data_IF_950905675240
#
_entry.id   IF_950905675240
#
_cell.length_a   1.000
_cell.length_b   1.000
_cell.length_c   1.000
_cell.angle_alpha   90.00
_cell.angle_beta   90.00
_cell.angle_gamma   90.00
#
_symmetry.space_group_name_H-M   'P 1'
#
loop_
_entity.id
_entity.type
_entity.pdbx_description
1 polymer ?
#
# COMPACT_ATOMS: atom_id res chain seq x y z
N UNK A 1 -42.89 2.58 -50.33
CA UNK A 1 -42.00 4.17 -49.50
C UNK A 1 -42.08 3.71 -48.31
N UNK A 2 -43.28 4.56 -47.43
CA UNK A 2 -43.42 4.78 -46.45
C UNK A 2 -43.38 3.21 -45.73
N UNK A 3 -43.81 2.39 -46.13
CA UNK A 3 -43.40 1.46 -45.39
C UNK A 3 -41.84 0.58 -45.26
N UNK A 4 -41.57 0.74 -46.34
CA UNK A 4 -39.91 0.43 -46.72
C UNK A 4 -39.52 1.69 -45.30
N UNK A 5 -39.93 2.90 -45.43
CA UNK A 5 -39.15 4.12 -44.56
C UNK A 5 -38.94 3.39 -42.91
N UNK A 6 -40.40 3.08 -42.44
CA UNK A 6 -40.39 2.30 -41.09
C UNK A 6 -39.85 1.13 -41.38
N UNK A 7 -39.53 0.13 -42.24
CA UNK A 7 -38.64 -0.95 -41.57
C UNK A 7 -37.03 -0.65 -41.58
N UNK A 8 -36.44 0.57 -42.23
CA UNK A 8 -35.64 0.97 -42.35
C UNK A 8 -35.30 1.45 -41.04
N UNK A 9 -36.34 2.30 -40.23
CA UNK A 9 -36.17 3.10 -38.70
C UNK A 9 -35.82 2.22 -38.09
N UNK A 10 -36.92 1.16 -37.64
CA UNK A 10 -36.97 0.05 -37.11
C UNK A 10 -35.31 -0.57 -37.10
N UNK A 11 -34.72 -1.10 -38.09
CA UNK A 11 -33.56 -1.98 -38.15
C UNK A 11 -32.46 -0.97 -38.07
N UNK A 12 -32.76 0.47 -38.16
CA UNK A 12 -31.24 0.90 -38.03
C UNK A 12 -31.58 1.50 -36.13
N UNK A 13 -32.72 1.71 -35.69
CA UNK A 13 -32.60 1.83 -34.68
C UNK A 13 -32.29 0.70 -33.64
N UNK A 14 -32.62 -0.44 -34.21
CA UNK A 14 -32.14 -2.48 -33.46
C UNK A 14 -30.56 -2.03 -33.61
N UNK A 15 -29.77 -1.46 -34.99
CA UNK A 15 -28.76 -1.38 -34.63
C UNK A 15 -27.66 -0.60 -33.98
N UNK A 16 -28.47 0.63 -33.84
CA UNK A 16 -28.16 1.52 -33.24
C UNK A 16 -27.67 1.20 -31.53
N UNK A 17 -29.06 0.29 -30.92
CA UNK A 17 -28.88 -0.18 -29.95
C UNK A 17 -27.61 -1.33 -29.82
N UNK A 18 -27.80 -1.94 -30.48
CA UNK A 18 -27.00 -2.88 -30.63
C UNK A 18 -25.42 -2.64 -30.42
N UNK A 19 -24.84 -1.60 -31.20
CA UNK A 19 -23.85 -0.80 -31.19
C UNK A 19 -23.74 -0.25 -30.09
N UNK A 20 -24.61 0.72 -29.40
CA UNK A 20 -24.48 1.27 -27.83
C UNK A 20 -24.24 0.27 -26.99
N UNK A 21 -25.03 -0.93 -26.85
CA UNK A 21 -25.26 -1.87 -25.93
C UNK A 21 -23.03 -2.24 -26.22
N UNK A 22 -22.83 -2.86 -27.11
CA UNK A 22 -21.20 -3.42 -27.12
C UNK A 22 -20.62 -2.26 -26.89
N UNK A 23 -20.63 -1.01 -27.20
CA UNK A 23 -19.65 0.08 -26.74
C UNK A 23 -19.63 -0.10 -25.33
N UNK A 24 -21.05 -0.11 -24.56
CA UNK A 24 -20.95 0.33 -23.43
C UNK A 24 -20.26 -0.73 -22.64
N UNK A 25 -20.33 -2.30 -23.02
CA UNK A 25 -19.73 -3.20 -22.09
C UNK A 25 -18.37 -3.18 -22.73
N UNK A 26 -17.93 -3.18 -23.47
CA UNK A 26 -16.11 -2.71 -23.78
C UNK A 26 -15.79 -1.64 -22.95
N UNK A 27 -16.29 -0.74 -22.79
CA UNK A 27 -16.48 0.39 -21.76
C UNK A 27 -16.31 0.17 -20.36
N UNK A 28 -17.54 -1.19 -19.57
CA UNK A 28 -16.99 -1.56 -18.12
C UNK A 28 -16.18 -2.66 -18.07
N UNK A 29 -16.09 -3.09 -19.40
CA UNK A 29 -14.80 -4.49 -18.89
C UNK A 29 -13.77 -3.97 -19.22
N UNK A 30 -12.99 -2.35 -19.66
CA UNK A 30 -11.44 -1.62 -19.63
C UNK A 30 -11.69 -0.99 -18.65
N UNK A 31 -13.03 -0.81 -17.34
CA UNK A 31 -12.93 0.08 -16.75
C UNK A 31 -12.82 -0.75 -15.27
N UNK A 32 -13.03 -2.32 -15.48
CA UNK A 32 -12.84 -3.23 -14.80
C UNK A 32 -11.87 -3.77 -14.36
N UNK A 33 -11.10 -4.46 -15.75
CA UNK A 33 -9.86 -4.89 -15.79
C UNK A 33 -8.50 -3.54 -15.04
N UNK A 34 -9.05 -2.13 -15.29
CA UNK A 34 -8.38 -1.46 -14.80
C UNK A 34 -8.32 -0.88 -13.07
N UNK A 35 -9.90 -1.05 -12.41
CA UNK A 35 -9.98 -1.01 -11.13
C UNK A 35 -9.32 -2.67 -10.74
N UNK A 36 -9.42 -3.53 -11.36
CA UNK A 36 -8.76 -4.84 -10.55
C UNK A 36 -7.37 -5.01 -10.61
N UNK A 37 -6.65 -3.76 -11.76
CA UNK A 37 -5.14 -4.08 -11.46
C UNK A 37 -4.41 -3.35 -10.31
N UNK A 38 -5.65 -1.71 -10.59
CA UNK A 38 -5.30 -0.58 -9.16
C UNK A 38 -5.41 -1.60 -8.20
N UNK A 39 -7.03 -2.41 -7.81
CA UNK A 39 -6.86 -3.34 -6.25
C UNK A 39 -5.97 -4.12 -6.07
N UNK A 40 -5.54 -5.35 -7.04
CA UNK A 40 -4.11 -5.85 -7.09
C UNK A 40 -3.20 -5.18 -6.50
N UNK A 41 -2.58 -4.07 -7.11
CA UNK A 41 -1.52 -2.95 -6.98
C UNK A 41 -1.65 -2.59 -5.19
N UNK A 42 -2.72 -2.43 -4.97
CA UNK A 42 -3.49 -1.57 -3.57
C UNK A 42 -3.30 -2.74 -2.37
N UNK A 43 -3.71 -4.04 -2.81
CA UNK A 43 -2.97 -5.09 -2.14
C UNK A 43 -1.87 -5.76 -1.53
N UNK A 44 -0.85 -5.19 -2.72
CA UNK A 44 0.55 -5.91 -2.78
C UNK A 44 1.12 -4.69 -1.95
N UNK A 45 0.79 -3.54 -1.87
CA UNK A 45 1.53 -2.71 -1.43
C UNK A 45 1.05 -2.74 0.27
N UNK A 46 -0.22 -3.27 0.90
CA UNK A 46 -0.61 -2.77 1.95
C UNK A 46 -0.11 -4.32 2.84
N UNK A 47 0.40 -5.65 1.53
CA UNK A 47 1.30 -6.80 2.14
C UNK A 47 2.34 -6.41 2.46
N UNK A 48 3.46 -5.90 1.67
CA UNK A 48 4.61 -5.22 1.69
C UNK A 48 4.84 -4.19 2.78
N UNK A 49 4.00 -3.57 3.29
CA UNK A 49 3.48 -2.46 4.06
C UNK A 49 3.84 -3.51 5.27
N UNK A 50 2.76 -4.48 5.32
CA UNK A 50 2.46 -5.64 6.72
C UNK A 50 4.15 -6.08 7.34
N UNK A 51 4.39 -7.05 5.77
CA UNK A 51 5.67 -7.29 6.17
C UNK A 51 7.20 -6.64 6.36
N UNK A 52 7.09 -5.17 6.20
CA UNK A 52 8.33 -4.53 6.32
C UNK A 52 8.62 -4.10 7.45
N UNK A 53 6.90 -3.47 8.32
CA UNK A 53 6.60 -3.21 9.55
C UNK A 53 5.99 -4.18 10.59
N UNK A 54 6.71 -5.18 10.12
CA UNK A 54 6.08 -6.90 11.07
C UNK A 54 6.83 -6.54 12.71
N UNK A 55 6.35 -6.73 13.64
CA UNK A 55 6.21 -5.86 14.65
C UNK A 55 5.80 -4.67 15.48
N UNK A 56 5.45 -4.44 14.68
CA UNK A 56 4.82 -2.47 15.06
C UNK A 56 3.42 -2.31 14.18
N UNK A 57 2.86 -3.26 13.85
CA UNK A 57 1.64 -3.02 13.52
C UNK A 57 0.51 -2.67 14.97
N UNK A 58 -0.48 -2.18 14.97
CA UNK A 58 -1.44 -1.95 16.29
C UNK A 58 -2.20 -3.50 16.72
N UNK A 59 -2.35 -3.96 15.74
CA UNK A 59 -2.91 -5.62 16.00
C UNK A 59 -1.25 -6.41 16.65
N UNK A 60 -0.41 -6.28 16.68
CA UNK A 60 0.41 -6.60 17.44
C UNK A 60 0.93 -5.96 18.52
N UNK A 61 0.56 -4.71 18.98
CA UNK A 61 0.65 -4.19 20.49
C UNK A 61 0.41 -5.19 21.50
N UNK A 62 -0.67 -5.59 21.57
CA UNK A 62 -1.40 -6.08 22.82
C UNK A 62 0.13 -7.08 23.13
N UNK A 63 0.26 -7.83 21.94
CA UNK A 63 1.84 -8.75 22.56
C UNK A 63 3.14 -8.08 22.50
N UNK A 64 3.12 -7.19 22.29
CA UNK A 64 4.36 -6.10 22.78
C UNK A 64 4.82 -5.56 23.88
N UNK A 65 3.11 -5.52 24.31
CA UNK A 65 2.70 -4.73 25.65
C UNK A 65 2.94 -6.17 26.48
N UNK A 66 2.54 -7.24 26.69
CA UNK A 66 2.62 -8.57 27.46
C UNK A 66 4.05 -8.78 27.51
N UNK A 67 4.95 -8.88 26.07
CA UNK A 67 6.52 -8.88 26.28
C UNK A 67 7.06 -8.07 27.37
N UNK A 68 6.73 -6.60 27.34
CA UNK A 68 7.20 -5.48 27.79
C UNK A 68 6.97 -5.73 29.67
N UNK A 69 5.82 -6.20 29.85
CA UNK A 69 5.39 -6.59 31.08
C UNK A 69 6.51 -7.93 31.44
N UNK A 70 6.64 -8.33 30.60
CA UNK A 70 7.01 -10.08 31.08
C UNK A 70 8.60 -9.30 31.46
N UNK A 71 9.08 -9.09 30.49
CA UNK A 71 10.77 -8.66 30.64
C UNK A 71 10.77 -7.36 31.51
N UNK A 72 9.71 -6.84 32.21
CA UNK A 72 9.70 -6.19 33.47
C UNK A 72 9.90 -6.61 34.32
N UNK A 73 8.99 -8.10 34.59
CA UNK A 73 8.98 -9.19 35.80
C UNK A 73 10.27 -9.48 36.00
N UNK A 74 10.82 -10.11 34.88
CA UNK A 74 12.26 -10.81 34.87
C UNK A 74 13.21 -9.69 35.27
N UNK A 75 13.46 -8.39 34.66
CA UNK A 75 14.07 -7.55 35.11
C UNK A 75 14.58 -7.36 36.74
N UNK A 76 13.12 -7.63 37.01
CA UNK A 76 13.11 -7.09 38.86
C UNK A 76 13.74 -8.19 39.38
N UNK A 77 12.83 -9.71 38.95
CA UNK A 77 14.01 -10.54 39.27
C UNK A 77 15.33 -10.62 39.19
N UNK A 78 15.55 -10.28 38.41
CA UNK A 78 17.20 -10.22 38.27
C UNK A 78 17.91 -9.56 39.14
N UNK A 79 17.31 -8.54 39.52
CA UNK A 79 17.73 -6.95 40.34
C UNK A 79 17.81 -8.30 41.76
N UNK A 80 16.57 -8.51 41.90
CA UNK A 80 16.40 -9.05 43.22
C UNK A 80 17.93 -10.14 43.68
N UNK A 81 18.12 -11.15 42.64
CA UNK A 81 19.31 -12.20 42.31
C UNK A 81 20.51 -11.39 42.26
N UNK A 82 20.83 -10.43 41.72
CA UNK A 82 22.16 -9.45 41.42
C UNK A 82 22.47 -8.84 43.07
N UNK A 83 21.25 -8.63 43.67
CA UNK A 83 21.34 -7.94 45.08
C UNK A 83 21.37 -8.89 45.94
N UNK A 84 21.24 -9.98 45.93
CA UNK A 84 21.52 -11.03 47.31
C UNK A 84 22.72 -11.85 46.53
N UNK A 85 23.35 -12.13 45.04
CA UNK A 85 24.61 -12.15 44.86
C UNK A 85 25.62 -11.42 45.58
N UNK A 86 25.48 -9.56 45.73
CA UNK A 86 26.60 -9.37 46.00
C UNK A 86 26.29 -8.95 47.66
N UNK A 87 25.37 -9.70 48.17
CA UNK A 87 25.36 -9.51 49.70
C UNK A 87 26.02 -10.57 50.02
N UNK A 88 26.36 -12.11 49.87
CA UNK A 88 26.84 -13.26 49.53
C UNK A 88 28.48 -12.89 49.37
N UNK A 89 28.75 -12.08 47.98
CA UNK A 89 30.03 -11.75 48.06
C UNK A 89 30.68 -11.15 48.96
N UNK A 90 29.90 -10.23 49.52
CA UNK A 90 30.55 -9.22 50.87
C UNK A 90 30.82 -9.83 52.31
N UNK A 91 29.62 -10.47 52.74
CA UNK A 91 30.04 -11.72 53.50
C UNK A 91 30.99 -12.60 53.63
N UNK A 92 31.37 -13.62 52.07
CA UNK A 92 32.58 -13.87 52.28
C UNK A 92 33.92 -13.31 51.90
N UNK A 93 34.16 -12.14 51.47
CA UNK A 93 35.08 -11.15 51.47
C UNK A 93 35.12 -10.90 52.83
N UNK A 94 34.55 -10.53 53.57
CA UNK A 94 34.47 -10.60 55.26
C UNK A 94 35.20 -11.55 55.81
N UNK A 95 34.89 -12.72 55.64
CA UNK A 95 34.96 -13.74 56.24
C UNK A 95 36.42 -14.25 55.71
N UNK A 96 36.99 -13.92 54.39
CA UNK A 96 38.11 -14.05 53.88
C UNK A 96 39.14 -12.94 54.27
N UNK A 97 38.86 -11.59 54.96
CA UNK A 97 39.77 -10.90 55.50
C UNK A 97 39.76 -11.14 57.39
N UNK A 98 38.39 -11.66 58.02
CA UNK A 98 38.80 -12.14 59.38
C UNK A 98 40.09 -13.20 59.59
N UNK A 99 39.75 -14.56 58.65
CA UNK A 99 41.23 -14.99 58.30
C UNK A 99 42.40 -14.60 58.39
N UNK A 100 42.74 -13.75 57.64
CA UNK A 100 43.80 -13.47 57.19
C UNK A 100 44.58 -12.88 58.44
N UNK A 101 43.01 -11.54 58.82
CA UNK A 101 43.72 -10.64 60.33
C UNK A 101 44.43 -11.82 61.10
N UNK A 102 43.49 -12.81 61.07
CA UNK A 102 44.24 -13.65 62.12
C UNK A 102 46.18 -14.36 61.79
N UNK A 103 46.20 -14.30 60.67
CA UNK A 103 47.71 -14.20 60.72
C UNK A 103 48.51 -13.59 60.85
N UNK A 104 48.40 -11.98 61.33
CA UNK A 104 49.36 -11.19 61.38
C UNK A 104 49.93 -11.67 62.66
N UNK A 105 51.08 -12.32 62.95
CA UNK A 105 51.79 -12.43 64.12
C UNK A 105 51.53 -10.92 64.94
N UNK A 106 50.48 -11.13 65.48
CA UNK A 106 50.88 -10.11 67.44
C UNK A 106 51.73 -11.23 68.28
N UNK A 107 53.13 -11.16 68.00
CA UNK A 107 53.59 -11.03 68.82
C UNK A 107 53.10 -11.39 70.09
N UNK A 108 52.64 -13.00 70.81
CA UNK A 108 52.51 -13.10 72.06
C UNK A 108 52.42 -11.88 72.84
N UNK A 109 51.13 -11.53 73.74
CA UNK A 109 51.57 -10.84 75.09
C UNK A 109 52.74 -11.37 75.65
N UNK A 110 53.93 -11.17 75.98
CA UNK A 110 54.93 -11.89 76.94
C UNK A 110 54.63 -11.76 78.42
N UNK A 111 53.84 -12.96 78.81
CA UNK A 111 53.18 -12.69 80.01
C UNK A 111 54.13 -11.82 80.39
N UNK A 112 53.29 -10.80 81.18
CA UNK A 112 53.78 -10.02 82.70
C UNK A 112 53.69 -10.76 83.66
N UNK A 113 54.85 -11.52 83.78
CA UNK A 113 54.81 -11.82 85.24
C UNK A 113 55.31 -10.86 85.79
N UNK A 114 54.48 -11.00 87.08
CA UNK A 114 54.79 -9.73 88.09
C UNK A 114 56.10 -9.87 88.73
N UNK A 115 56.87 -8.37 88.89
CA UNK A 115 58.16 -8.19 89.06
C UNK A 115 58.28 -9.19 90.57
N UNK A 116 59.38 -10.00 90.94
CA UNK A 116 59.72 -9.97 92.51
C UNK A 116 61.10 -9.03 93.02
N UNK A 117 60.94 -8.52 94.13
CA UNK A 117 62.02 -6.94 94.33
C UNK A 117 63.34 -7.31 94.19
N UNK A 118 64.00 -6.25 93.95
CA UNK A 118 65.81 -6.20 93.82
C UNK A 118 66.42 -7.09 95.14
N UNK A 119 67.35 -8.22 94.92
CA UNK A 119 68.37 -8.41 95.61
C UNK A 119 69.22 -8.07 94.77
N UNK A 120 70.32 -7.11 94.91
CA UNK A 120 71.80 -6.14 94.58
C UNK A 120 72.48 -7.64 95.14
N UNK A 121 73.45 -6.87 94.57
CA UNK A 121 74.96 -7.61 94.61
C UNK A 121 75.34 -8.81 95.14
N UNK A 122 76.29 -9.45 94.50
CA UNK A 122 76.75 -10.75 94.86
C UNK A 122 77.69 -11.28 93.97
N UNK A 123 78.84 -11.62 93.36
CA UNK A 123 79.79 -11.91 92.60
C UNK A 123 80.14 -11.62 91.57
N UNK A 124 81.84 -11.89 90.99
CA UNK A 124 82.04 -11.55 89.57
C UNK A 124 82.54 -13.17 89.34
N UNK A 125 81.87 -14.01 88.75
CA UNK A 125 82.03 -15.34 88.38
C UNK A 125 81.04 -15.80 87.25
N UNK A 126 80.58 -15.03 86.05
CA UNK A 126 79.89 -15.16 85.41
C UNK A 126 80.75 -15.27 83.53
N UNK A 127 81.72 -15.64 83.75
CA UNK A 127 82.69 -15.68 82.49
C UNK A 127 83.22 -17.43 82.08
N UNK A 128 82.91 -18.12 82.99
CA UNK A 128 83.10 -19.48 82.76
C UNK A 128 82.11 -20.60 81.62
N UNK A 129 81.21 -19.99 80.45
CA UNK A 129 80.16 -20.61 79.89
C UNK A 129 79.79 -20.13 78.08
N UNK A 130 80.83 -18.92 77.92
CA UNK A 130 80.25 -18.03 76.88
C UNK A 130 80.68 -19.40 75.51
N UNK A 131 79.91 -19.56 74.76
CA UNK A 131 80.14 -20.06 73.52
C UNK A 131 81.07 -19.79 72.59
N UNK A 132 81.72 -20.55 72.03
CA UNK A 132 82.61 -19.71 71.16
C UNK A 132 82.10 -19.26 69.86
N UNK A 133 80.97 -19.95 69.39
CA UNK A 133 79.79 -18.79 68.76
C UNK A 133 78.98 -17.49 69.13
N UNK A 134 78.62 -17.21 70.60
CA UNK A 134 78.18 -16.10 71.17
C UNK A 134 79.49 -15.35 71.64
N UNK A 135 80.63 -15.58 71.66
CA UNK A 135 81.42 -14.63 71.72
C UNK A 135 82.39 -14.32 70.23
N UNK A 136 82.01 -14.89 69.43
CA UNK A 136 82.17 -14.39 67.59
C UNK A 136 81.27 -13.79 67.21
N UNK A 137 79.76 -13.64 67.82
CA UNK A 137 78.83 -12.63 67.88
C UNK A 137 78.80 -11.59 68.17
N UNK A 138 79.48 -10.96 69.49
CA UNK A 138 79.94 -10.21 69.70
C UNK A 138 80.80 -9.29 69.47
N UNK A 139 82.15 -10.14 69.09
CA UNK A 139 83.18 -9.32 68.78
C UNK A 139 83.01 -9.27 66.79
N UNK A 140 81.60 -9.78 66.33
CA UNK A 140 81.09 -9.12 65.18
C UNK A 140 80.73 -8.09 65.20
N UNK A 141 79.80 -7.69 66.34
CA UNK A 141 79.03 -6.57 66.73
C UNK A 141 79.88 -5.40 67.08
N UNK A 142 80.87 -5.81 67.65
CA UNK A 142 81.74 -4.70 68.04
C UNK A 142 82.02 -3.88 67.05
N UNK A 143 82.82 -5.12 66.30
CA UNK A 143 83.47 -4.52 64.92
C UNK A 143 82.86 -3.72 64.25
N UNK A 144 81.18 -4.02 64.26
CA UNK A 144 80.46 -3.28 63.35
C UNK A 144 80.20 -1.91 64.12
N UNK A 145 80.02 -1.91 64.89
CA UNK A 145 79.64 -0.58 66.10
C UNK A 145 81.13 0.06 65.53
N UNK A 146 82.23 0.03 65.53
CA UNK A 146 83.79 0.46 65.86
C UNK A 146 83.70 1.33 64.08
N UNK A 147 83.42 -0.37 63.18
CA UNK A 147 83.38 0.80 61.70
C UNK A 147 82.80 1.95 61.19
N UNK A 148 81.33 1.83 61.99
CA UNK A 148 81.10 3.24 62.02
C UNK A 148 81.22 4.17 62.52
N UNK A 149 82.71 4.38 63.57
CA UNK A 149 82.75 5.38 64.16
C UNK A 149 84.36 5.63 64.20
N UNK A 150 85.36 4.59 63.44
CA UNK A 150 86.35 5.08 63.88
C UNK A 150 87.22 4.52 62.09
N UNK A 151 88.32 5.09 61.36
CA UNK A 151 88.41 4.96 60.43
C UNK A 151 89.68 3.67 60.47
N UNK A 152 88.88 2.73 59.12
CA UNK A 152 90.18 1.48 58.53
C UNK A 152 91.00 1.22 59.70
N UNK A 153 92.03 2.04 59.59
CA UNK A 153 92.98 2.33 59.91
C UNK A 153 93.76 1.56 61.56
N UNK A 154 92.47 2.49 61.86
CA UNK A 154 92.83 1.99 63.49
C UNK A 154 92.99 0.41 63.91
N UNK A 155 94.02 0.46 65.15
CA UNK A 155 94.69 -0.71 65.72
C UNK A 155 93.19 -1.15 66.44
N UNK A 156 92.47 -0.98 66.87
CA UNK A 156 91.28 -1.56 67.45
C UNK A 156 90.61 -2.57 66.16
N UNK A 157 90.00 -2.00 65.24
CA UNK A 157 89.95 -2.72 64.55
C UNK A 157 90.54 -3.86 63.92
N UNK A 158 91.70 -3.46 63.51
CA UNK A 158 92.71 -4.89 63.03
C UNK A 158 93.16 -5.83 64.75
N UNK A 159 92.63 -5.44 65.74
CA UNK A 159 93.16 -6.26 66.66
C UNK A 159 91.38 -7.06 67.11
N UNK A 160 90.19 -6.67 66.38
CA UNK A 160 88.92 -7.21 66.79
C UNK A 160 88.92 -8.24 65.09
N UNK A 161 89.44 -7.74 64.02
CA UNK A 161 89.10 -8.49 63.02
C UNK A 161 90.29 -9.95 63.49
N UNK A 162 91.72 -10.05 64.12
CA UNK A 162 92.40 -10.96 63.99
C UNK A 162 91.50 -11.99 65.45
N UNK A 163 90.71 -11.09 66.03
CA UNK A 163 90.10 -12.04 67.24
C UNK A 163 88.79 -13.05 66.57
N UNK A 164 88.00 -12.53 65.76
CA UNK A 164 87.14 -13.31 64.67
C UNK A 164 87.80 -14.03 63.82
N UNK A 165 89.25 -14.28 62.92
CA UNK A 165 89.35 -15.46 62.29
C UNK A 165 90.13 -15.97 63.23
N UNK A 166 90.37 -15.85 64.45
CA UNK A 166 90.67 -16.92 65.14
C UNK A 166 89.41 -18.08 66.01
N UNK A 167 88.66 -16.79 66.48
CA UNK A 167 87.65 -17.64 66.88
C UNK A 167 86.29 -18.58 65.65
N UNK A 168 86.58 -17.77 64.53
CA UNK A 168 85.77 -18.69 63.93
C UNK A 168 86.11 -20.09 63.36
N UNK A 169 87.56 -20.50 63.31
CA UNK A 169 88.27 -22.13 63.25
C UNK A 169 87.09 -22.94 64.41
N UNK A 170 87.29 -21.72 65.27
CA UNK A 170 86.53 -22.91 67.19
C UNK A 170 85.55 -22.72 67.29
N UNK A 171 84.22 -22.02 66.22
CA UNK A 171 82.93 -22.21 66.23
C UNK A 171 82.59 -23.72 64.82
N UNK A 172 83.56 -23.22 63.86
CA UNK A 172 83.49 -24.70 62.98
C UNK A 172 83.71 -25.92 63.70
N UNK A 173 84.44 -25.82 64.61
CA UNK A 173 84.98 -27.32 65.56
C UNK A 173 84.24 -27.37 66.32
N UNK A 174 83.20 -26.59 66.99
CA UNK A 174 82.31 -27.22 68.10
C UNK A 174 81.53 -27.13 67.31
N UNK A 175 80.41 -26.77 66.51
CA UNK A 175 79.71 -27.13 65.12
C UNK A 175 80.02 -28.42 64.80
N UNK A 176 81.35 -28.95 64.50
CA UNK A 176 81.07 -30.18 64.19
C UNK A 176 81.77 -31.22 65.00
N UNK A 177 81.86 -30.78 66.07
CA UNK A 177 81.82 -31.86 67.51
C UNK A 177 80.31 -32.05 67.75
N UNK A 178 79.25 -31.33 67.55
CA UNK A 178 77.99 -30.74 67.69
C UNK A 178 76.90 -32.05 67.06
N UNK A 179 77.53 -31.90 65.40
CA UNK A 179 77.04 -32.76 64.40
C UNK A 179 77.47 -34.34 65.05
N UNK A 180 78.54 -34.79 65.41
CA UNK A 180 78.70 -35.84 65.87
C UNK A 180 78.44 -37.08 66.77
N UNK A 181 77.42 -36.24 67.71
CA UNK A 181 76.61 -36.58 68.67
C UNK A 181 75.25 -36.54 68.80
N UNK A 182 74.26 -36.45 68.13
CA UNK A 182 73.27 -36.59 68.06
C UNK A 182 72.34 -37.05 66.59
N UNK A 183 71.47 -38.28 66.55
CA UNK A 183 70.62 -38.26 65.31
C UNK A 183 69.27 -37.08 65.62
N UNK A 184 69.34 -36.31 65.04
CA UNK A 184 68.05 -35.38 65.35
C UNK A 184 67.57 -35.78 64.05
N UNK A 185 66.76 -36.32 64.03
CA UNK A 185 65.59 -36.25 62.85
C UNK A 185 65.57 -34.73 62.11
N UNK A 186 65.85 -34.71 61.47
CA UNK A 186 65.30 -33.37 60.34
C UNK A 186 64.13 -32.84 60.79
N UNK A 187 63.59 -31.72 61.53
CA UNK A 187 62.66 -30.95 62.04
C UNK A 187 62.22 -30.48 60.56
N UNK A 188 61.51 -31.07 59.50
CA UNK A 188 60.52 -30.80 58.71
C UNK A 188 59.45 -29.87 59.54
N UNK A 189 59.41 -28.68 59.13
CA UNK A 189 58.64 -28.18 59.68
C UNK A 189 57.09 -28.75 60.20
N UNK A 190 56.51 -29.02 60.94
CA UNK A 190 55.26 -29.78 61.40
C UNK A 190 54.69 -28.14 61.00
N UNK A 191 53.65 -28.39 59.13
CA UNK A 191 52.79 -27.80 59.30
C UNK A 191 51.50 -27.77 60.54
N UNK A 192 51.18 -26.36 61.31
CA UNK A 192 50.11 -26.68 62.38
C UNK A 192 48.81 -27.68 61.60
N UNK A 193 48.69 -28.38 61.79
CA UNK A 193 47.09 -28.62 61.93
C UNK A 193 46.56 -28.02 61.62
N UNK A 194 45.99 -27.20 62.24
CA UNK A 194 45.31 -25.81 62.23
C UNK A 194 45.84 -24.85 60.97
N UNK A 195 47.30 -24.51 60.68
CA UNK A 195 47.44 -23.68 59.73
C UNK A 195 47.29 -24.51 58.26
N UNK A 196 47.03 -25.82 58.54
CA UNK A 196 46.70 -26.21 56.84
C UNK A 196 45.25 -26.52 56.95
N UNK A 197 44.19 -26.36 58.03
CA UNK A 197 42.95 -26.46 57.99
C UNK A 197 42.10 -25.13 57.35
N UNK A 198 42.92 -24.37 58.12
CA UNK A 198 42.97 -22.34 57.62
C UNK A 198 43.51 -22.14 55.59
N UNK A 199 44.36 -22.56 55.64
CA UNK A 199 44.85 -22.76 54.45
C UNK A 199 43.72 -23.24 53.09
N UNK A 200 43.55 -24.70 53.60
CA UNK A 200 42.02 -25.14 53.19
C UNK A 200 40.72 -24.06 52.77
N UNK A 201 40.49 -23.81 53.95
CA UNK A 201 39.19 -22.86 54.08
C UNK A 201 39.26 -21.35 53.61
N UNK A 202 40.91 -20.70 53.26
CA UNK A 202 41.18 -19.66 52.72
C UNK A 202 40.75 -19.93 50.69
N UNK A 203 41.07 -21.44 50.55
CA UNK A 203 41.42 -22.06 49.48
C UNK A 203 39.54 -21.35 48.90
N UNK A 204 38.97 -22.18 49.85
CA UNK A 204 37.67 -22.86 49.59
C UNK A 204 36.54 -21.33 49.36
N UNK A 205 37.17 -20.59 50.27
CA UNK A 205 36.24 -19.09 49.83
C UNK A 205 36.57 -18.14 48.82
N UNK A 206 37.68 -18.52 48.28
CA UNK A 206 38.79 -17.87 47.27
C UNK A 206 37.26 -18.41 46.02
N UNK A 207 37.30 -19.76 45.93
CA UNK A 207 36.80 -20.45 44.84
C UNK A 207 35.27 -20.35 44.80
N UNK A 208 34.69 -20.05 46.04
CA UNK A 208 33.14 -19.39 46.21
C UNK A 208 33.35 -18.05 45.66
N UNK A 209 34.34 -17.18 45.95
CA UNK A 209 34.04 -15.76 45.23
C UNK A 209 34.04 -15.47 43.84
N UNK A 210 35.17 -16.11 43.35
CA UNK A 210 35.04 -16.35 41.78
C UNK A 210 34.14 -17.11 41.17
N UNK A 211 33.25 -18.37 42.25
CA UNK A 211 32.00 -18.72 41.03
C UNK A 211 31.27 -17.11 41.89
N UNK A 212 31.11 -16.86 42.51
CA UNK A 212 30.29 -15.71 43.00
C UNK A 212 30.49 -14.54 41.74
N UNK A 213 31.65 -14.18 41.63
CA UNK A 213 32.12 -13.00 40.52
C UNK A 213 31.75 -13.59 39.31
N UNK A 214 31.47 -14.54 38.91
CA UNK A 214 30.85 -15.43 37.50
C UNK A 214 29.30 -15.33 37.45
N UNK A 215 28.73 -15.90 38.65
CA UNK A 215 27.41 -15.75 38.65
C UNK A 215 26.39 -13.99 38.44
N UNK A 216 27.61 -13.04 39.15
CA UNK A 216 27.14 -11.56 39.01
C UNK A 216 27.56 -11.19 37.71
N UNK A 217 28.24 -11.81 36.64
CA UNK A 217 28.87 -10.78 35.58
C UNK A 217 27.46 -11.58 34.80
N UNK A 218 27.21 -13.22 34.62
CA UNK A 218 26.36 -13.91 34.07
C UNK A 218 24.82 -12.62 34.01
N UNK A 219 24.34 -12.72 35.04
CA UNK A 219 23.39 -12.01 35.70
C UNK A 219 23.44 -10.50 35.11
N UNK A 220 24.30 -9.88 35.03
CA UNK A 220 24.54 -8.35 34.16
C UNK A 220 24.07 -8.47 33.10
N UNK A 221 25.07 -9.81 32.25
CA UNK A 221 24.57 -9.45 30.57
C UNK A 221 23.14 -10.10 30.36
N UNK A 222 22.41 -10.84 31.44
CA UNK A 222 21.11 -10.94 31.47
C UNK A 222 20.36 -9.72 31.61
N UNK A 223 20.70 -9.07 32.66
CA UNK A 223 19.78 -7.60 32.76
C UNK A 223 19.92 -6.65 31.56
N UNK A 224 21.58 -6.87 30.56
CA UNK A 224 21.59 -5.79 29.35
C UNK A 224 20.87 -6.66 28.84
N UNK A 225 20.58 -7.85 28.22
CA UNK A 225 19.78 -8.44 27.14
C UNK A 225 18.14 -8.07 27.53
N UNK A 226 17.66 -8.35 28.62
CA UNK A 226 16.38 -8.13 28.90
C UNK A 226 15.91 -6.50 28.50
N UNK A 227 17.02 -5.53 29.25
CA UNK A 227 16.65 -4.22 28.73
C UNK A 227 16.98 -3.64 27.27
N UNK A 228 17.73 -4.48 26.84
CA UNK A 228 17.94 -4.20 24.84
C UNK A 228 16.25 -4.63 24.49
N UNK A 229 15.71 -5.82 24.49
CA UNK A 229 14.80 -6.95 24.29
C UNK A 229 13.33 -5.55 24.85
N UNK A 230 13.24 -5.38 25.81
CA UNK A 230 12.37 -3.96 26.48
C UNK A 230 12.44 -2.84 25.82
N UNK A 231 13.91 -2.34 25.38
CA UNK A 231 13.83 -1.14 24.44
C UNK A 231 13.39 -1.68 23.16
N UNK A 232 13.98 -2.92 22.66
CA UNK A 232 12.92 -3.08 21.27
C UNK A 232 11.27 -3.07 21.09
N UNK A 233 10.71 -3.79 22.34
CA UNK A 233 9.26 -3.52 22.26
C UNK A 233 8.78 -2.40 22.39
N UNK A 234 9.59 -1.46 23.37
CA UNK A 234 9.15 -0.05 23.74
C UNK A 234 8.91 0.60 22.31
N UNK A 235 9.87 0.55 21.69
CA UNK A 235 10.06 1.33 20.67
C UNK A 235 9.38 0.55 19.36
N UNK A 236 8.32 -0.46 18.87
CA UNK A 236 7.80 -0.57 18.51
C UNK A 236 6.22 -0.01 19.12
N UNK A 237 6.13 -0.27 20.31
CA UNK A 237 4.60 0.52 20.70
C UNK A 237 4.70 1.55 20.44
N UNK A 238 5.39 2.52 20.37
CA UNK A 238 5.80 3.93 19.79
C UNK A 238 5.65 4.54 18.87
N UNK A 239 6.11 3.37 17.86
CA UNK A 239 5.79 3.44 16.14
C UNK A 239 4.30 3.08 16.05
N UNK A 240 3.72 2.31 16.92
CA UNK A 240 2.33 1.88 17.00
C UNK A 240 1.25 3.29 16.11
N UNK A 241 1.58 3.60 16.63
CA UNK A 241 0.52 4.89 16.51
C UNK A 241 0.24 5.56 15.03
N UNK A 242 1.52 5.68 14.28
CA UNK A 242 2.10 6.21 13.18
C UNK A 242 2.18 5.32 12.28
N UNK A 243 1.86 4.18 12.56
CA UNK A 243 1.95 2.63 11.50
C UNK A 243 0.23 2.58 11.29
N UNK A 244 -0.39 2.79 12.22
CA UNK A 244 -1.72 2.79 12.78
C UNK A 244 -2.36 3.99 11.14
N UNK A 245 -2.05 5.02 11.53
CA UNK A 245 -2.66 6.25 10.75
C UNK A 245 -2.05 5.92 9.18
N UNK A 246 -1.05 5.16 8.83
CA UNK A 246 -0.56 5.17 7.51
C UNK A 246 -0.69 3.85 7.10
N UNK A 247 -1.64 2.67 7.92
CA UNK A 247 -2.51 1.39 7.67
C UNK A 247 -3.90 2.02 6.98
N UNK A 248 -4.41 2.63 8.00
CA UNK A 248 -5.73 3.18 8.04
C UNK A 248 -5.45 3.87 6.36
N UNK A 249 -4.76 4.78 6.24
CA UNK A 249 -4.48 5.33 4.66
C UNK A 249 -5.07 4.43 3.99
N UNK A 250 -3.97 3.89 3.85
CA UNK A 250 -3.88 2.25 2.85
C UNK A 250 -5.04 1.69 2.43
N UNK A 251 -5.50 1.30 3.78
CA UNK A 251 -6.52 0.82 3.76
C UNK A 251 -8.06 1.61 3.64
N UNK A 252 -8.19 2.72 3.39
CA UNK A 252 -9.06 3.48 2.97
C UNK A 252 -9.23 3.29 1.57
N UNK A 253 -8.28 3.46 0.82
CA UNK A 253 -7.73 3.41 -0.55
C UNK A 253 -8.24 2.44 -0.79
N UNK A 254 -7.54 0.99 -0.27
CA UNK A 254 -7.82 -0.15 -0.33
C UNK A 254 -9.82 -0.74 -0.52
N UNK A 255 -10.56 -0.04 -0.08
CA UNK A 255 -11.99 -0.41 0.49
C UNK A 255 -12.36 1.01 -0.77
N UNK A 256 -11.99 1.92 -0.86
CA UNK A 256 -12.17 2.51 -2.11
C UNK A 256 -12.61 2.09 -3.73
N UNK A 257 -11.26 1.74 -3.85
CA UNK A 257 -10.81 0.82 -5.02
C UNK A 257 -12.06 -0.18 -4.84
N UNK A 258 -12.02 -0.88 -3.98
CA UNK A 258 -12.58 -2.60 -3.98
C UNK A 258 -14.39 -2.35 -4.30
N UNK A 259 -14.85 -0.91 -3.66
CA UNK A 259 -15.90 -0.05 -3.87
C UNK A 259 -16.24 0.20 -5.25
N UNK A 260 -15.67 0.22 -5.53
CA UNK A 260 -15.82 0.87 -7.33
C UNK A 260 -15.48 -0.13 -8.32
N UNK A 261 -14.60 -1.10 -7.77
CA UNK A 261 -14.90 -2.53 -8.74
C UNK A 261 -16.02 -3.06 -8.27
N UNK A 262 -16.48 -3.07 -7.11
CA UNK A 262 -18.12 -4.19 -7.39
C UNK A 262 -19.41 -3.08 -7.87
N UNK A 263 -19.32 -2.01 -7.57
CA UNK A 263 -20.18 -1.04 -8.53
C UNK A 263 -20.06 -1.22 -9.94
N UNK A 264 -19.03 -1.31 -10.84
CA UNK A 264 -18.56 -1.20 -11.88
C UNK A 264 -18.76 -3.05 -12.24
N UNK A 265 -18.93 -3.83 -11.28
CA UNK A 265 -18.95 -5.52 -12.03
C UNK A 265 -20.66 -5.31 -11.65
N UNK A 266 -21.42 -4.77 -10.87
CA UNK A 266 -22.62 -4.87 -10.86
C UNK A 266 -23.24 -4.21 -12.39
N UNK A 267 -22.52 -2.98 -12.82
CA UNK A 267 -23.26 -2.41 -13.65
C UNK A 267 -22.74 -3.08 -15.02
N UNK A 268 -21.77 -4.03 -14.59
CA UNK A 268 -21.84 -5.12 -15.93
C UNK A 268 -22.68 -5.69 -16.05
N UNK A 269 -23.02 -6.29 -14.84
CA UNK A 269 -24.11 -7.99 -14.74
C UNK A 269 -25.25 -7.06 -15.23
N UNK A 270 -26.01 -5.81 -14.97
CA UNK A 270 -27.07 -5.48 -15.28
C UNK A 270 -27.04 -5.00 -16.64
N UNK A 271 -25.99 -4.57 -17.36
CA UNK A 271 -25.97 -3.89 -18.74
C UNK A 271 -25.78 -5.52 -19.52
N UNK A 272 -25.31 -6.90 -19.57
CA UNK A 272 -25.65 -7.67 -19.93
C UNK A 272 -27.30 -7.92 -19.74
N UNK A 273 -27.36 -7.87 -18.82
CA UNK A 273 -29.23 -8.70 -18.50
C UNK A 273 -30.08 -7.81 -19.17
N UNK A 274 -29.52 -6.01 -19.74
CA UNK A 274 -30.16 -5.46 -20.45
C UNK A 274 -29.90 -5.90 -22.00
N UNK A 275 -29.01 -5.94 -22.53
CA UNK A 275 -28.52 -6.45 -23.62
C UNK A 275 -29.10 -8.14 -23.97
N UNK A 276 -29.20 -8.34 -23.33
CA UNK A 276 -29.93 -10.08 -23.78
C UNK A 276 -31.42 -10.00 -23.35
N UNK A 277 -31.91 -9.00 -22.87
CA UNK A 277 -33.20 -8.36 -22.67
C UNK A 277 -33.59 -7.97 -24.73
N UNK A 278 -32.99 -7.23 -24.77
CA UNK A 278 -32.70 -6.38 -25.95
C UNK A 278 -32.87 -7.66 -27.41
N UNK A 279 -31.55 -8.26 -26.96
CA UNK A 279 -31.49 -9.47 -28.01
C UNK A 279 -32.47 -10.23 -28.22
N UNK A 280 -33.36 -10.60 -26.98
CA UNK A 280 -34.69 -11.24 -26.86
C UNK A 280 -35.60 -11.10 -27.78
N UNK A 281 -35.87 -9.59 -27.81
CA UNK A 281 -36.70 -8.50 -28.27
C UNK A 281 -37.85 -8.36 -27.03
N UNK A 282 -37.69 -8.73 -25.74
CA UNK A 282 -38.74 -7.95 -25.13
C UNK A 282 -38.54 -6.60 -24.34
N UNK A 283 -38.10 -5.98 -25.22
CA UNK A 283 -37.81 -4.56 -24.93
C UNK A 283 -39.10 -3.72 -25.47
N UNK A 284 -38.88 -2.61 -25.62
CA UNK A 284 -40.25 -1.48 -26.25
C UNK A 284 -39.91 -1.63 -27.52
N UNK A 285 -40.68 -2.02 -28.57
CA UNK A 285 -40.73 -2.55 -29.51
C UNK A 285 -41.47 -1.41 -30.31
N UNK A 286 -40.49 -1.05 -31.83
CA UNK A 286 -41.93 0.09 -32.78
C UNK A 286 -42.77 -1.46 -33.16
N UNK A 287 -43.36 -1.34 -33.16
CA UNK A 287 -44.99 -2.19 -34.19
C UNK A 287 -45.45 -1.26 -34.88
N UNK A 288 -45.53 -1.58 -36.31
CA UNK A 288 -46.42 -0.82 -37.52
C UNK A 288 -47.68 -0.75 -36.85
N UNK A 289 -48.42 -0.29 -36.47
CA UNK A 289 -49.75 -0.33 -36.44
C UNK A 289 -50.59 -0.28 -37.41
N UNK A 290 -50.37 0.76 -38.02
CA UNK A 290 -51.40 0.63 -39.53
C UNK A 290 -50.42 1.09 -40.43
N UNK A 291 -50.63 -0.16 -41.19
CA UNK A 291 -49.80 -0.31 -42.73
C UNK A 291 -50.16 0.79 -43.35
N UNK A 292 -48.99 1.40 -43.95
CA UNK A 292 -49.37 2.34 -45.31
C UNK A 292 -50.52 1.77 -46.39
N UNK A 293 -51.43 1.98 -46.64
CA UNK A 293 -52.12 1.92 -47.59
C UNK A 293 -52.26 2.25 -48.89
N UNK A 294 -51.64 1.59 -50.24
CA UNK A 294 -51.99 2.51 -51.75
C UNK A 294 -53.05 3.19 -51.52
N UNK A 295 -53.21 5.28 -52.67
CA UNK A 295 -54.19 5.84 -52.33
C UNK A 295 -55.19 5.14 -53.40
N UNK A 296 -56.03 4.65 -53.39
CA UNK A 296 -57.30 3.98 -53.94
C UNK A 296 -57.85 4.87 -55.16
N UNK A 297 -57.97 6.54 -55.03
CA UNK A 297 -57.97 7.60 -56.21
C UNK A 297 -56.73 8.56 -55.75
N UNK A 298 -56.21 9.46 -57.28
CA UNK A 298 -55.43 9.96 -57.04
C UNK A 298 -55.49 11.46 -56.28
N UNK A 299 -54.60 11.60 -55.39
CA UNK A 299 -55.00 13.01 -54.61
C UNK A 299 -54.76 14.49 -54.92
N UNK A 300 -54.26 13.89 -56.53
CA UNK A 300 -54.12 15.08 -57.81
C UNK A 300 -54.02 15.02 -59.16
N UNK A 301 -54.17 15.54 -60.11
CA UNK A 301 -55.33 16.27 -60.39
C UNK A 301 -56.79 15.81 -60.73
N UNK A 302 -57.59 16.31 -59.86
CA UNK A 302 -58.99 15.83 -59.93
C UNK A 302 -59.30 15.97 -61.97
N UNK A 303 -58.81 14.75 -62.22
CA UNK A 303 -59.55 14.72 -63.73
C UNK A 303 -60.76 15.07 -64.03
N UNK A 304 -61.72 14.91 -63.43
CA UNK A 304 -63.11 15.63 -63.51
C UNK A 304 -63.03 17.12 -63.70
N UNK A 305 -62.66 17.94 -63.00
CA UNK A 305 -62.24 19.46 -62.72
C UNK A 305 -61.59 19.79 -64.44
N UNK A 306 -60.55 18.71 -64.87
CA UNK A 306 -59.54 18.81 -65.48
C UNK A 306 -60.19 18.87 -66.86
N UNK A 307 -61.33 17.79 -67.40
CA UNK A 307 -61.68 17.68 -68.18
C UNK A 307 -62.93 18.46 -68.47
N UNK A 308 -63.76 19.31 -67.43
CA UNK A 308 -64.67 20.05 -67.89
C UNK A 308 -64.36 20.86 -68.24
N UNK A 309 -63.43 21.83 -67.54
CA UNK A 309 -62.32 22.87 -67.95
C UNK A 309 -61.83 22.79 -69.39
N UNK A 310 -61.78 22.24 -69.96
CA UNK A 310 -61.03 21.69 -71.06
C UNK A 310 -62.57 21.88 -71.93
N UNK A 311 -63.34 20.92 -72.08
CA UNK A 311 -64.96 21.64 -72.66
C UNK A 311 -65.54 22.66 -72.62
N UNK A 312 -65.35 23.44 -71.30
CA UNK A 312 -65.47 25.01 -71.47
C UNK A 312 -64.97 25.46 -71.93
N UNK A 313 -63.51 25.31 -72.13
CA UNK A 313 -62.66 26.25 -73.12
C UNK A 313 -62.71 26.22 -74.63
N UNK A 314 -63.24 24.94 -75.13
CA UNK A 314 -63.33 24.15 -76.34
C UNK A 314 -64.48 25.04 -76.88
N UNK A 315 -65.60 25.11 -76.02
CA UNK A 315 -67.07 26.17 -76.19
C UNK A 315 -66.87 27.83 -76.78
N UNK A 316 -66.04 27.79 -75.42
CA UNK A 316 -65.59 29.54 -75.89
C UNK A 316 -65.31 29.58 -77.21
N UNK A 317 -63.94 28.72 -77.24
CA UNK A 317 -63.05 28.99 -78.59
C UNK A 317 -63.54 29.05 -79.90
N UNK A 318 -64.87 28.06 -79.79
CA UNK A 318 -65.11 27.86 -81.10
C UNK A 318 -66.35 28.81 -81.46
N UNK A 319 -67.12 29.08 -80.29
CA UNK A 319 -68.16 30.39 -80.31
C UNK A 319 -67.32 31.73 -80.58
N UNK A 320 -65.98 32.04 -79.69
CA UNK A 320 -65.51 33.16 -80.10
C UNK A 320 -64.57 33.47 -81.89
N UNK A 321 -64.17 32.01 -82.11
CA UNK A 321 -63.95 31.74 -83.93
C UNK A 321 -65.19 31.59 -84.62
N UNK A 322 -66.14 31.34 -84.64
CA UNK A 322 -67.35 31.79 -85.48
C UNK A 322 -67.93 33.48 -84.98
N UNK A 323 -67.66 34.03 -84.28
CA UNK A 323 -68.03 35.31 -84.01
C UNK A 323 -66.80 36.36 -84.84
N UNK A 324 -65.61 35.76 -84.83
CA UNK A 324 -65.05 36.44 -85.44
C UNK A 324 -64.55 36.54 -86.55
N UNK A 325 -65.38 35.03 -87.58
CA UNK A 325 -65.76 34.83 -89.13
C UNK A 325 -66.57 35.80 -89.29
N UNK A 326 -67.53 35.94 -88.71
CA UNK A 326 -68.73 36.92 -88.76
C UNK A 326 -68.68 37.78 -89.01
N UNK A 327 -67.31 38.98 -87.74
CA UNK A 327 -67.13 40.20 -87.79
C UNK A 327 -66.43 40.73 -88.87
N UNK A 328 -65.16 39.55 -89.43
CA UNK A 328 -64.82 39.73 -90.43
C UNK A 328 -65.18 39.54 -92.39
N UNK A 329 -66.47 39.18 -91.95
CA UNK A 329 -67.29 39.28 -93.23
C UNK A 329 -67.74 40.33 -93.81
N UNK A 330 -67.73 40.84 -94.72
CA UNK A 330 -68.23 42.37 -94.99
C UNK A 330 -68.89 42.40 -96.22
N UNK A 331 -69.95 41.53 -96.40
CA UNK A 331 -70.85 40.95 -97.27
C UNK A 331 -72.15 41.34 -96.76
N UNK A 332 -72.63 42.55 -97.42
CA UNK A 332 -74.17 42.85 -97.68
C UNK A 332 -75.17 41.96 -98.25
N UNK A 333 -75.65 41.65 -97.05
CA UNK A 333 -77.04 40.24 -97.03
C UNK A 333 -78.04 40.61 -96.94
N UNK A 334 -78.66 41.84 -95.90
CA UNK A 334 -80.13 42.24 -95.96
C UNK A 334 -80.00 43.77 -96.32
N UNK A 335 -81.81 43.86 -96.53
CA UNK A 335 -82.01 44.99 -97.23
C UNK A 335 -81.55 46.68 -96.18
N UNK A 336 -81.16 46.09 -94.61
CA UNK A 336 -81.21 46.95 -93.45
C UNK A 336 -79.37 47.38 -94.07
N UNK A 337 -78.67 46.50 -94.20
CA UNK A 337 -77.20 46.70 -94.72
C UNK A 337 -77.09 47.76 -95.47
N UNK A 338 -77.77 47.51 -96.49
CA UNK A 338 -77.16 48.29 -97.64
C UNK A 338 -77.88 49.51 -97.49
N UNK A 339 -78.74 49.92 -96.62
CA UNK A 339 -79.76 51.31 -96.61
C UNK A 339 -78.54 51.80 -95.30
N UNK A 340 -78.17 50.87 -94.15
CA UNK A 340 -77.21 51.62 -93.32
C UNK A 340 -75.58 51.99 -93.91
N UNK A 341 -75.36 51.44 -95.04
CA UNK A 341 -73.92 51.94 -95.72
C UNK A 341 -74.02 52.55 -96.67
N UNK A 342 -75.01 52.83 -97.51
CA UNK A 342 -74.80 53.75 -98.79
C UNK A 342 -76.09 54.50 -98.54
N UNK A 343 -76.82 54.75 -97.22
CA UNK A 343 -77.59 56.09 -97.33
C UNK A 343 -78.53 56.05 -98.56
N UNK A 344 -78.68 55.15 -99.26
CA UNK A 344 -79.66 55.63 -100.21
C UNK A 344 -81.02 54.79 -99.90
N UNK A 345 -82.32 54.76 -100.65
CA UNK A 345 -83.78 54.28 -100.36
C UNK A 345 -83.57 53.31 -101.20
N UNK A 346 -84.06 52.10 -100.89
CA UNK A 346 -83.54 50.58 -101.89
C UNK A 346 -85.18 50.96 -102.51
N UNK A 347 -85.14 51.00 -103.78
CA UNK A 347 -86.30 51.37 -104.90
C UNK A 347 -87.23 50.09 -105.16
N UNK A 348 -86.45 49.38 -105.13
CA UNK A 348 -87.01 47.71 -105.65
C UNK A 348 -85.75 46.59 -105.03
N UNK A 349 -86.25 45.58 -104.85
CA UNK A 349 -85.48 44.48 -104.21
C UNK A 349 -86.11 43.01 -105.84
N UNK A 350 -84.95 42.97 -106.13
CA UNK A 350 -85.05 41.79 -107.03
C UNK A 350 -85.68 40.43 -105.91
N UNK A 351 -86.45 39.63 -106.03
CA UNK A 351 -86.77 38.56 -105.05
C UNK A 351 -85.72 37.55 -106.16
N UNK A 352 -84.67 36.71 -104.76
CA UNK A 352 -84.22 35.61 -105.77
C UNK A 352 -85.03 34.77 -105.60
N UNK A 353 -85.41 34.35 -106.88
CA UNK A 353 -86.09 33.45 -107.66
C UNK A 353 -85.47 31.84 -107.00
N UNK A 354 -86.17 31.38 -105.84
CA UNK A 354 -85.59 29.88 -105.52
C UNK A 354 -85.58 29.01 -106.95
N UNK A 355 -84.55 28.55 -106.88
CA UNK A 355 -84.29 27.01 -107.59
C UNK A 355 -83.55 27.30 -108.85
N UNK A 356 -82.49 27.15 -108.67
CA UNK A 356 -81.83 26.30 -110.21
C UNK A 356 -80.93 25.08 -109.12
N UNK A 357 -81.24 23.83 -110.10
CA UNK A 357 -81.46 22.42 -109.22
C UNK A 357 -79.28 21.78 -109.11
N UNK A 358 -78.68 23.11 -109.34
CA UNK A 358 -77.64 22.97 -109.27
C UNK A 358 -76.61 22.95 -107.94
N UNK A 359 -77.39 23.73 -106.65
CA UNK A 359 -77.28 24.35 -105.63
C UNK A 359 -77.58 23.31 -104.17
N UNK A 360 -78.45 22.33 -104.12
CA UNK A 360 -78.59 21.36 -103.60
C UNK A 360 -77.51 20.67 -103.15
N UNK A 361 -76.51 20.22 -103.49
CA UNK A 361 -75.56 19.49 -103.35
C UNK A 361 -74.34 20.23 -101.99
N UNK A 362 -74.45 21.24 -102.64
CA UNK A 362 -73.16 22.17 -101.18
C UNK A 362 -73.53 22.68 -100.27
N UNK A 363 -75.22 23.00 -100.10
CA UNK A 363 -75.95 23.68 -99.14
C UNK A 363 -75.96 22.25 -98.17
N UNK A 364 -76.14 21.13 -98.27
CA UNK A 364 -76.59 19.68 -98.13
C UNK A 364 -75.34 19.23 -97.43
N UNK A 365 -74.08 19.17 -98.05
CA UNK A 365 -72.85 18.79 -97.16
C UNK A 365 -72.38 20.06 -96.20
N UNK A 366 -72.86 21.35 -96.08
CA UNK A 366 -72.84 22.21 -95.23
C UNK A 366 -73.51 21.92 -94.25
N UNK A 367 -74.89 21.59 -94.27
CA UNK A 367 -75.59 21.21 -93.24
C UNK A 367 -75.12 20.08 -92.88
N UNK A 368 -74.73 18.95 -93.63
CA UNK A 368 -74.03 17.36 -92.68
C UNK A 368 -72.54 17.80 -92.55
N UNK A 369 -72.21 18.97 -92.71
CA UNK A 369 -70.54 18.61 -91.97
C UNK A 369 -71.16 19.97 -90.79
N UNK A 370 -72.21 20.50 -90.65
CA UNK A 370 -72.40 21.36 -88.70
C UNK A 370 -73.40 20.04 -88.03
N UNK A 371 -74.23 19.23 -89.08
CA UNK A 371 -74.54 17.47 -88.25
C UNK A 371 -73.47 17.07 -87.55
N UNK A 372 -72.49 16.53 -88.70
CA UNK A 372 -71.45 15.84 -88.10
C UNK A 372 -70.53 16.39 -87.20
N UNK A 373 -70.28 17.63 -87.66
CA UNK A 373 -69.58 18.08 -86.24
C UNK A 373 -70.77 17.82 -85.02
N UNK A 374 -71.41 18.23 -84.76
CA UNK A 374 -72.55 18.07 -83.29
C UNK A 374 -72.71 16.80 -82.86
N UNK A 375 -72.30 15.83 -83.92
CA UNK A 375 -73.10 14.28 -83.95
C UNK A 375 -71.17 13.91 -83.34
N UNK A 376 -70.55 14.38 -83.81
CA UNK A 376 -68.61 14.23 -83.10
C UNK A 376 -68.52 14.38 -81.43
N UNK A 377 -69.64 16.05 -81.33
CA UNK A 377 -69.12 16.87 -79.82
C UNK A 377 -69.87 15.69 -79.19
N UNK A 378 -71.18 15.10 -79.55
CA UNK A 378 -71.93 14.03 -78.58
C UNK A 378 -71.02 12.74 -78.30
N UNK A 379 -70.69 12.19 -79.56
CA UNK A 379 -69.75 11.51 -79.47
C UNK A 379 -68.47 11.16 -78.54
N UNK A 380 -67.34 12.49 -78.26
CA UNK A 380 -66.82 12.79 -77.58
C UNK A 380 -67.02 12.89 -75.87
N UNK A 381 -68.47 13.09 -75.72
CA UNK A 381 -68.85 13.64 -74.32
C UNK A 381 -69.27 11.84 -74.03
N UNK A 382 -69.79 11.26 -74.76
CA UNK A 382 -70.18 9.90 -74.52
C UNK A 382 -69.16 8.75 -74.44
N UNK A 383 -68.11 9.22 -75.02
CA UNK A 383 -66.70 8.31 -74.84
C UNK A 383 -66.24 8.77 -73.44
N UNK A 384 -66.21 9.73 -73.71
CA UNK A 384 -65.54 10.37 -71.99
C UNK A 384 -66.61 10.39 -70.74
N UNK A 385 -67.55 10.03 -70.82
CA UNK A 385 -68.65 9.67 -70.09
C UNK A 385 -68.57 7.78 -69.61
N UNK A 386 -67.90 6.99 -70.87
CA UNK A 386 -67.94 5.84 -70.64
C UNK A 386 -66.76 5.09 -70.02
N UNK A 387 -65.81 6.22 -70.60
CA UNK A 387 -64.09 5.81 -69.82
C UNK A 387 -64.81 6.40 -68.27
N UNK A 388 -65.29 7.05 -67.98
CA UNK A 388 -65.52 7.29 -66.55
C UNK A 388 -66.04 6.33 -65.55
N UNK A 389 -66.92 5.41 -66.16
CA UNK A 389 -67.93 4.44 -65.41
C UNK A 389 -67.91 3.17 -65.40
N UNK A 390 -66.40 2.65 -65.75
CA UNK A 390 -65.61 1.72 -65.52
C UNK A 390 -64.41 2.19 -64.66
#
# INVERSE_FOLDING_TARGET
MTERLASLFIEENVRDREMLAIGTSDFLQTQLDDARKRLIEQEKKLEEYRLRYAGQLPSQAPSNLQALQNGRMQLQALDDALARARDRQVTLERALGDLLATDTPTAAPVAATAPPPPAASGDPAALAGSTPAEQLLDARRRLAALESRLLPEHPDIARLKRQISQLEPKVAADSAASAATTPSAAARPVRDAAQVARERRTRDIRADLDAIGREIAARQNDQQRVRTEMALYQSRLDAAPIREAEMTELMRDYDTIQQIYRGLLAKREDSKVAANLEQRQVGEQFRVLDPARVPERPFSPDRMKLNLMGIAFGLVLGLASVAALEYFDTSLKTEDDVRTVLSLPVIATIPLLTQTMADVGVRARLRWSFTAGAAAIVIAIATIVWRFRG
#
